data_IF_535736835599
#
_entry.id   IF_535736835599
#
_cell.length_a   1.000
_cell.length_b   1.000
_cell.length_c   1.000
_cell.angle_alpha   90.00
_cell.angle_beta   90.00
_cell.angle_gamma   90.00
#
_symmetry.space_group_name_H-M   'P 1'
#
loop_
_entity.id
_entity.type
_entity.pdbx_description
1 polymer ?
#
# COMPACT_ATOMS: atom_id res chain seq x y z
N UNK A 1 5.24 -0.91 7.78
CA UNK A 1 6.54 -0.73 7.90
C UNK A 1 6.87 -2.34 6.94
N UNK A 2 8.34 -1.99 6.35
CA UNK A 2 9.02 -2.79 5.42
C UNK A 2 8.51 -4.99 6.55
N UNK A 3 8.91 -5.61 5.40
CA UNK A 3 8.93 -6.99 5.89
C UNK A 3 9.32 -7.72 5.03
N UNK A 4 10.54 -8.19 5.30
CA UNK A 4 11.30 -9.13 4.22
C UNK A 4 10.22 -10.53 3.35
N UNK A 5 9.43 -10.78 4.50
CA UNK A 5 8.06 -12.04 4.30
C UNK A 5 7.73 -12.01 3.07
N UNK A 6 7.29 -10.26 3.07
CA UNK A 6 6.64 -9.55 1.60
C UNK A 6 7.41 -8.68 0.51
N UNK A 7 7.53 -9.65 -0.54
CA UNK A 7 8.26 -9.00 -1.70
C UNK A 7 7.17 -8.41 -2.80
N UNK A 8 7.70 -7.51 -3.69
CA UNK A 8 6.86 -7.17 -5.12
C UNK A 8 7.63 -6.51 -5.55
N UNK A 9 7.05 -6.21 -6.95
CA UNK A 9 7.75 -5.36 -7.80
C UNK A 9 6.44 -4.35 -8.23
N UNK A 10 6.48 -3.23 -8.00
CA UNK A 10 5.14 -2.28 -8.05
C UNK A 10 5.40 -1.89 -10.20
N UNK A 11 4.12 -1.94 -10.18
CA UNK A 11 4.15 -1.84 -11.90
C UNK A 11 2.97 -1.02 -12.14
N UNK A 12 3.55 -0.05 -12.77
CA UNK A 12 2.68 1.09 -12.87
C UNK A 12 1.75 1.12 -14.06
N UNK A 13 2.13 0.20 -15.01
CA UNK A 13 1.04 -0.19 -16.19
C UNK A 13 0.07 -0.85 -15.71
N UNK A 14 -0.14 -1.82 -14.42
CA UNK A 14 -1.45 -2.75 -13.83
C UNK A 14 -2.68 -1.54 -13.26
N UNK A 15 -3.40 -1.83 -14.34
CA UNK A 15 -4.69 -1.16 -14.11
C UNK A 15 -5.77 -1.83 -13.45
N UNK A 16 -5.62 -2.95 -12.90
CA UNK A 16 -6.79 -3.70 -12.21
C UNK A 16 -6.08 -4.56 -11.52
N UNK A 17 -7.03 -5.23 -10.04
CA UNK A 17 -6.34 -6.00 -9.07
C UNK A 17 -7.69 -6.54 -8.58
N UNK A 18 -7.60 -7.76 -9.19
CA UNK A 18 -9.07 -8.19 -8.28
C UNK A 18 -10.30 -7.55 -9.16
N UNK A 19 -11.38 -7.07 -8.52
CA UNK A 19 -12.59 -6.29 -8.83
C UNK A 19 -12.34 -4.73 -8.51
N UNK A 20 -11.22 -4.21 -7.99
CA UNK A 20 -10.53 -2.76 -8.02
C UNK A 20 -9.73 -2.21 -9.80
N UNK A 21 -10.29 -1.34 -10.12
CA UNK A 21 -9.78 -0.33 -11.03
C UNK A 21 -8.68 0.37 -10.33
N UNK A 22 -7.53 0.62 -11.01
CA UNK A 22 -6.15 1.53 -10.57
C UNK A 22 -5.83 2.19 -11.30
N UNK A 23 -5.48 3.06 -10.77
CA UNK A 23 -4.59 4.06 -11.63
C UNK A 23 -3.10 4.64 -11.06
N UNK A 24 -2.21 3.33 -11.06
CA UNK A 24 -1.04 2.98 -10.81
C UNK A 24 0.01 4.14 -11.68
N UNK A 25 -0.27 4.42 -12.76
CA UNK A 25 0.08 5.31 -13.73
C UNK A 25 0.49 6.96 -13.32
N UNK A 26 -0.72 7.25 -11.77
CA UNK A 26 -0.76 8.63 -11.04
C UNK A 26 0.87 8.44 -10.29
N UNK A 27 1.02 7.24 -10.16
CA UNK A 27 1.69 7.49 -8.58
C UNK A 27 3.13 6.16 -9.02
N UNK A 28 4.12 7.15 -8.22
CA UNK A 28 5.27 6.95 -8.39
C UNK A 28 6.02 6.12 -7.06
N UNK A 29 6.51 5.29 -6.58
CA UNK A 29 7.20 4.16 -5.89
C UNK A 29 8.46 4.55 -5.49
N UNK A 30 8.33 4.63 -4.34
CA UNK A 30 10.05 5.19 -3.81
C UNK A 30 10.34 4.32 -2.51
N UNK A 31 11.42 3.84 -2.86
CA UNK A 31 12.03 2.45 -2.00
C UNK A 31 13.01 2.95 -1.66
N UNK A 32 13.84 4.15 -1.76
CA UNK A 32 14.78 4.80 -0.82
C UNK A 32 14.61 4.96 0.65
N UNK A 33 13.86 4.88 1.07
CA UNK A 33 13.18 4.69 2.81
C UNK A 33 13.80 3.35 3.02
N UNK A 34 14.53 3.02 3.88
CA UNK A 34 14.57 1.56 4.99
C UNK A 34 13.86 0.96 5.32
N UNK A 35 12.84 1.94 6.15
CA UNK A 35 11.77 1.15 7.03
C UNK A 35 10.08 1.62 6.55
N UNK A 36 10.25 2.12 5.26
CA UNK A 36 8.80 2.18 4.46
C UNK A 36 8.83 2.17 3.45
N UNK A 37 7.84 1.83 2.44
CA UNK A 37 7.98 1.50 1.41
C UNK A 37 6.49 3.47 1.32
N UNK A 38 7.38 3.91 -0.30
CA UNK A 38 6.36 5.08 -0.05
C UNK A 38 6.02 5.21 -1.54
N UNK A 39 4.88 6.19 -1.76
CA UNK A 39 4.31 6.00 -2.57
C UNK A 39 4.08 7.72 -2.69
N UNK A 40 3.96 8.39 -4.45
CA UNK A 40 4.10 9.31 -4.14
C UNK A 40 3.18 9.87 -5.83
N UNK A 41 2.62 11.20 -5.32
CA UNK A 41 1.82 11.96 -6.74
C UNK A 41 2.02 12.93 -6.95
N UNK A 42 1.97 13.82 -8.23
CA UNK A 42 2.00 14.83 -8.66
C UNK A 42 0.47 15.43 -9.05
N UNK A 43 -0.30 13.89 -8.69
CA UNK A 43 -1.43 14.32 -9.75
C UNK A 43 -2.78 15.39 -8.53
N UNK A 44 -2.87 16.11 -8.97
CA UNK A 44 -4.35 17.20 -8.42
C UNK A 44 -4.98 16.01 -8.58
N UNK A 45 -5.33 15.99 -7.03
CA UNK A 45 -7.09 15.34 -6.92
C UNK A 45 -8.13 16.30 -6.50
N UNK A 46 -9.01 16.39 -7.08
CA UNK A 46 -10.25 17.84 -6.72
C UNK A 46 -10.74 17.43 -5.53
N UNK A 47 -11.65 18.10 -4.81
CA UNK A 47 -12.28 17.21 -3.63
C UNK A 47 -13.41 16.48 -3.93
N UNK A 48 -13.58 15.47 -3.02
CA UNK A 48 -14.69 14.13 -3.22
C UNK A 48 -14.39 13.24 -4.36
N UNK A 49 -13.00 13.49 -4.85
CA UNK A 49 -12.92 12.36 -5.61
C UNK A 49 -11.43 11.57 -5.07
N UNK A 50 -11.21 10.61 -5.36
CA UNK A 50 -9.61 9.63 -4.90
C UNK A 50 -8.97 9.31 -6.65
N UNK A 51 -7.66 8.76 -6.21
CA UNK A 51 -6.93 8.21 -7.24
C UNK A 51 -6.22 6.75 -6.31
N UNK A 52 -6.14 5.82 -7.25
CA UNK A 52 -6.31 4.43 -6.52
C UNK A 52 -5.05 3.81 -6.77
N UNK A 53 -4.32 3.58 -5.61
CA UNK A 53 -2.54 2.63 -6.45
C UNK A 53 -2.97 1.14 -5.91
N UNK A 54 -2.42 0.31 -6.47
CA UNK A 54 -2.54 -0.78 -6.18
C UNK A 54 -1.43 -2.02 -6.48
N UNK A 55 -0.68 -3.00 -5.66
CA UNK A 55 0.20 -4.13 -5.72
C UNK A 55 0.04 -5.08 -5.69
N UNK A 56 0.46 -6.05 -6.52
CA UNK A 56 0.49 -7.59 -5.81
C UNK A 56 2.05 -8.27 -5.67
N UNK A 57 1.66 -9.00 -4.68
CA UNK A 57 3.29 -9.54 -4.11
C UNK A 57 3.14 -10.50 -3.35
N UNK A 58 4.11 -11.32 -3.00
CA UNK A 58 3.83 -12.75 -2.45
C UNK A 58 4.35 -12.30 -1.08
N UNK A 59 3.57 -13.02 -0.02
CA UNK A 59 3.62 -13.27 1.26
C UNK A 59 4.30 -14.70 1.63
N UNK A 60 5.31 -14.22 2.63
CA UNK A 60 5.98 -16.01 3.06
C UNK A 60 5.69 -16.02 4.32
N UNK A 61 4.61 -17.10 4.64
CA UNK A 61 4.68 -17.88 6.14
C UNK A 61 5.73 -18.27 6.85
N UNK A 62 7.02 -18.66 6.07
CA UNK A 62 8.30 -18.79 6.46
C UNK A 62 7.76 -20.18 7.73
N UNK A 63 7.15 -20.98 7.29
CA UNK A 63 6.39 -22.37 7.90
C UNK A 63 5.88 -21.75 9.10
N UNK A 64 5.43 -21.15 9.87
CA UNK A 64 4.87 -20.65 10.78
C UNK A 64 3.26 -20.17 11.18
N UNK A 65 2.30 -20.07 11.78
CA UNK A 65 0.98 -19.63 12.02
C UNK A 65 1.19 -18.03 12.36
N UNK A 66 0.67 -17.07 11.92
CA UNK A 66 0.87 -16.08 12.48
C UNK A 66 -0.54 -15.10 12.30
N UNK A 67 -0.19 -13.51 12.53
CA UNK A 67 -1.11 -12.43 12.50
C UNK A 67 0.04 -11.52 11.39
N UNK A 68 -0.31 -10.64 10.36
CA UNK A 68 0.36 -9.72 9.95
C UNK A 68 -0.74 -8.51 9.67
N UNK A 69 -0.01 -7.45 10.02
CA UNK A 69 -0.81 -6.42 9.42
C UNK A 69 0.40 -5.50 8.68
N UNK A 70 -0.85 -4.68 7.96
CA UNK A 70 -0.18 -3.92 6.75
C UNK A 70 -0.82 -2.92 6.99
N UNK A 71 -0.12 -1.47 7.62
CA UNK A 71 -0.73 -0.28 7.54
C UNK A 71 -0.12 0.88 6.46
N UNK A 72 -0.93 1.32 6.25
CA UNK A 72 -0.91 2.26 4.49
C UNK A 72 -1.52 3.85 5.65
N UNK A 73 -1.01 4.99 5.58
CA UNK A 73 -0.78 6.12 6.08
C UNK A 73 -0.78 7.33 4.69
N UNK A 74 -1.65 8.05 4.54
CA UNK A 74 -1.10 9.24 4.35
C UNK A 74 -0.36 10.47 5.22
N UNK A 75 1.03 10.80 4.96
CA UNK A 75 1.82 12.20 5.55
C UNK A 75 1.44 13.14 5.60
N UNK A 76 1.05 13.44 7.13
CA UNK A 76 0.88 14.87 7.12
C UNK A 76 1.16 15.83 6.11
N UNK A 77 0.13 16.66 5.96
CA UNK A 77 0.32 18.05 4.66
C UNK A 77 0.33 17.42 3.61
N UNK A 78 0.25 16.51 3.38
CA UNK A 78 0.02 15.83 2.04
C UNK A 78 -1.47 15.84 1.35
N UNK A 79 -1.08 16.40 0.28
CA UNK A 79 -2.62 17.01 -0.68
C UNK A 79 -3.25 18.31 -0.22
N UNK A 80 -2.92 19.44 1.03
CA UNK A 80 -3.44 19.84 2.15
C UNK A 80 -4.58 19.51 3.33
N UNK A 81 -4.22 18.33 3.25
CA UNK A 81 -5.14 17.20 4.50
C UNK A 81 -5.06 17.85 5.64
N UNK A 82 -5.78 18.27 6.24
CA UNK A 82 -5.09 18.92 8.00
C UNK A 82 -5.72 17.99 9.00
N UNK A 83 -6.79 16.72 8.69
CA UNK A 83 -7.32 15.75 9.59
C UNK A 83 -6.27 14.56 9.30
N UNK A 84 -5.88 14.66 10.88
CA UNK A 84 -4.76 13.46 11.01
C UNK A 84 -5.91 11.95 11.78
N UNK A 85 -6.65 12.05 12.06
CA UNK A 85 -7.66 11.00 12.13
C UNK A 85 -8.13 10.21 11.33
N UNK A 86 -8.05 10.46 9.57
CA UNK A 86 -9.08 9.70 8.87
C UNK A 86 -7.58 8.87 7.56
N UNK A 87 -6.65 9.32 8.25
CA UNK A 87 -5.45 9.26 7.51
C UNK A 87 -4.55 8.03 7.05
N UNK A 88 -5.38 6.95 8.13
CA UNK A 88 -4.57 5.66 8.28
C UNK A 88 -5.42 4.49 8.04
N UNK A 89 -5.43 3.49 7.42
CA UNK A 89 -5.72 2.31 7.39
C UNK A 89 -5.01 1.16 7.85
N UNK A 90 -5.13 0.28 8.56
CA UNK A 90 -4.83 -1.41 8.86
C UNK A 90 -5.11 -2.59 8.19
N UNK A 91 -4.83 -3.25 7.71
CA UNK A 91 -5.22 -4.50 6.95
C UNK A 91 -4.70 -5.57 8.02
N UNK A 92 -5.48 -6.47 8.77
CA UNK A 92 -5.13 -7.87 9.12
C UNK A 92 -5.02 -9.51 8.31
N UNK A 93 -4.01 -9.75 8.31
CA UNK A 93 -3.91 -11.35 7.58
C UNK A 93 -3.37 -12.37 8.89
N UNK A 94 -4.60 -12.87 9.09
CA UNK A 94 -3.90 -14.29 9.95
C UNK A 94 -3.64 -15.31 8.92
N UNK A 95 -2.62 -15.91 9.02
CA UNK A 95 -2.00 -17.53 8.24
C UNK A 95 -1.88 -18.62 8.96
N UNK A 96 -3.06 -19.88 8.06
CA UNK A 96 -2.03 -21.09 9.20
C UNK A 96 -1.22 -21.67 8.18
N UNK A 97 -0.42 -22.36 8.78
CA UNK A 97 0.21 -23.40 7.55
C UNK A 97 -0.52 -24.98 8.33
N UNK A 98 -0.67 -25.50 7.10
CA UNK A 98 -1.42 -26.85 7.05
C UNK A 98 -0.14 -27.89 7.63
N UNK A 99 -0.71 -28.51 8.58
CA UNK A 99 0.20 -29.87 9.23
C UNK A 99 0.01 -30.73 8.15
#
# INVERSE_FOLDING_TARGET
MKDNRFTFTYNPALTSLGTTTLENTDWTFDNSNPVFWIWRTTKVIPGLNSTTFGLQGNFSTQGVNGTKFFTVQLINGGGGEINLNNNVNAEKIDYFISN
#
